data_IF_982230115964
#
_entry.id   IF_982230115964
#
_cell.length_a   1.000
_cell.length_b   1.000
_cell.length_c   1.000
_cell.angle_alpha   90.00
_cell.angle_beta   90.00
_cell.angle_gamma   90.00
#
_symmetry.space_group_name_H-M   'P 1'
#
loop_
_entity.id
_entity.type
_entity.pdbx_description
1 polymer ?
#
# COMPACT_ATOMS: atom_id res chain seq x y z
N UNK A 1 6.87 19.32 -1.26
CA UNK A 1 5.54 19.20 -0.87
C UNK A 1 4.87 20.59 -1.45
N UNK A 2 3.81 19.66 -2.25
CA UNK A 2 2.82 20.87 -3.03
C UNK A 2 1.67 21.75 -1.86
N UNK A 3 1.49 22.61 -2.13
CA UNK A 3 0.41 23.41 -1.26
C UNK A 3 -0.64 22.25 -0.89
N UNK A 4 -1.25 21.75 -2.20
CA UNK A 4 -2.45 20.81 -2.41
C UNK A 4 -2.34 19.72 -1.85
N UNK A 5 -0.84 19.26 -0.97
CA UNK A 5 -0.57 17.99 -0.17
C UNK A 5 -0.78 18.41 0.98
N UNK A 6 -1.15 19.81 1.62
CA UNK A 6 -0.97 20.27 3.04
C UNK A 6 -2.43 19.50 3.26
N UNK A 7 -2.71 18.99 4.68
CA UNK A 7 -3.68 19.44 5.03
C UNK A 7 -4.45 20.20 5.50
N UNK A 8 -5.94 20.31 4.97
CA UNK A 8 -6.63 21.67 4.88
C UNK A 8 -6.72 22.44 3.98
N UNK A 9 -5.64 21.83 3.00
CA UNK A 9 -5.02 22.91 1.74
C UNK A 9 -6.69 22.83 0.78
N UNK A 10 -7.13 24.10 -0.14
CA UNK A 10 -7.79 23.98 -0.75
C UNK A 10 -7.53 24.66 -2.04
N UNK A 11 -7.90 24.36 -3.29
CA UNK A 11 -7.90 25.36 -4.40
C UNK A 11 -6.97 26.16 -4.40
N UNK A 12 -7.47 27.07 -3.63
CA UNK A 12 -7.33 28.81 -3.54
C UNK A 12 -5.85 29.25 -2.21
N UNK A 13 -5.79 27.83 -1.73
CA UNK A 13 -4.87 28.53 -0.14
C UNK A 13 -3.63 29.08 -0.51
N UNK A 14 -3.20 29.26 0.13
CA UNK A 14 -1.33 29.97 0.04
C UNK A 14 -0.98 29.41 1.41
N UNK A 15 0.21 28.78 0.48
CA UNK A 15 1.27 28.46 2.09
C UNK A 15 1.52 29.17 3.47
N UNK A 16 1.20 30.41 2.93
CA UNK A 16 1.68 31.15 4.34
C UNK A 16 0.70 31.19 4.98
N UNK A 17 -0.61 31.04 4.86
CA UNK A 17 -1.92 30.63 5.26
C UNK A 17 -2.20 29.29 5.93
N UNK A 18 -1.60 28.18 5.50
CA UNK A 18 -1.33 26.99 5.86
C UNK A 18 -0.17 26.53 7.11
N UNK A 19 0.95 26.95 6.76
CA UNK A 19 1.97 26.64 7.43
C UNK A 19 2.97 27.94 8.54
N UNK A 20 3.58 27.82 9.16
CA UNK A 20 4.05 28.44 9.45
C UNK A 20 5.93 28.29 9.88
N UNK A 21 6.68 29.15 9.36
CA UNK A 21 8.14 28.92 10.00
C UNK A 21 8.16 28.18 11.12
N UNK A 22 9.62 27.13 11.03
CA UNK A 22 9.56 26.54 11.53
C UNK A 22 8.36 25.66 12.77
N UNK A 23 7.70 25.58 12.12
CA UNK A 23 6.37 24.47 12.18
C UNK A 23 6.79 22.84 12.06
N UNK A 24 6.75 21.98 13.02
CA UNK A 24 6.79 20.69 12.73
C UNK A 24 5.42 19.96 12.25
N UNK A 25 5.26 19.75 11.59
CA UNK A 25 4.78 18.75 10.46
C UNK A 25 4.35 17.69 10.36
N UNK A 26 3.26 16.84 10.48
CA UNK A 26 3.31 15.27 10.66
C UNK A 26 3.17 15.30 8.63
N UNK A 27 4.33 14.54 8.08
CA UNK A 27 4.18 13.84 6.66
C UNK A 27 4.49 12.79 6.33
N UNK A 28 3.65 12.31 5.05
CA UNK A 28 4.54 11.43 4.39
C UNK A 28 5.27 10.99 3.16
N UNK A 29 6.03 10.09 3.18
CA UNK A 29 6.91 10.16 1.91
C UNK A 29 6.05 9.33 1.08
N UNK A 30 5.71 10.16 -0.18
CA UNK A 30 5.03 9.38 -0.95
C UNK A 30 5.90 8.73 -2.27
N UNK A 31 7.29 9.27 -2.27
CA UNK A 31 8.12 8.72 -3.14
C UNK A 31 9.92 9.20 -1.94
N UNK A 32 10.77 7.90 -2.30
CA UNK A 32 11.77 8.27 -1.84
C UNK A 32 12.81 9.60 -2.80
N UNK A 33 13.63 10.37 -2.47
CA UNK A 33 14.84 10.83 -3.29
C UNK A 33 14.92 9.93 -4.28
N UNK A 34 15.10 10.40 -5.70
CA UNK A 34 16.18 10.14 -6.81
C UNK A 34 16.98 10.88 -7.18
N UNK A 35 18.31 10.37 -7.38
CA UNK A 35 18.99 11.56 -8.18
C UNK A 35 18.96 13.08 -7.40
N UNK A 36 18.73 13.43 -8.48
CA UNK A 36 19.26 15.20 -7.75
C UNK A 36 17.83 15.64 -6.97
N UNK A 37 16.39 14.86 -7.70
CA UNK A 37 15.49 15.28 -7.01
C UNK A 37 15.10 14.91 -5.30
N UNK A 38 14.48 15.79 -4.35
CA UNK A 38 14.24 15.33 -3.14
C UNK A 38 12.99 14.25 -2.97
N UNK A 39 12.87 13.95 -1.91
CA UNK A 39 11.42 12.92 -1.72
C UNK A 39 10.62 13.88 -1.56
N UNK A 40 9.13 12.85 -2.54
CA UNK A 40 8.66 13.48 -2.26
C UNK A 40 6.77 13.32 -1.34
N UNK A 41 6.90 15.04 -0.29
CA UNK A 41 6.00 14.53 0.99
C UNK A 41 4.58 15.12 0.39
N UNK A 42 3.57 14.41 1.48
CA UNK A 42 2.05 14.78 1.94
C UNK A 42 1.86 15.04 3.55
N UNK A 43 0.95 16.09 3.30
CA UNK A 43 0.18 15.71 4.93
C UNK A 43 -0.98 15.13 4.44
N UNK A 44 -1.28 14.96 3.98
CA UNK A 44 -2.16 13.92 3.34
C UNK A 44 -1.82 12.41 3.76
N UNK A 45 -1.88 11.85 5.36
CA UNK A 45 -2.00 10.63 5.67
C UNK A 45 -2.64 9.72 4.94
N UNK A 46 -2.28 8.54 4.42
CA UNK A 46 -2.96 7.28 3.82
C UNK A 46 -2.55 6.32 4.43
N UNK A 47 -3.42 5.15 4.65
CA UNK A 47 -2.92 4.11 5.65
C UNK A 47 -3.32 2.94 4.97
N UNK A 48 -2.33 2.10 4.06
CA UNK A 48 -2.95 1.00 3.24
C UNK A 48 -3.14 -0.27 3.78
N UNK A 49 -3.79 -0.73 4.49
CA UNK A 49 -4.69 -2.16 4.45
C UNK A 49 -4.54 -3.29 3.42
N UNK A 50 -5.05 -4.27 3.72
CA UNK A 50 -5.23 -5.37 2.51
C UNK A 50 -6.60 -5.29 1.69
N UNK A 51 -7.32 -4.90 2.07
CA UNK A 51 -8.93 -4.45 1.35
C UNK A 51 -9.10 -3.35 1.29
N UNK A 52 -8.38 -2.28 1.81
CA UNK A 52 -8.88 -0.90 1.98
C UNK A 52 -7.74 0.24 2.29
N UNK A 53 -7.82 1.46 1.68
CA UNK A 53 -7.29 2.08 2.25
C UNK A 53 -7.54 3.49 3.29
N UNK A 54 -7.29 3.43 4.44
CA UNK A 54 -7.66 4.56 5.18
C UNK A 54 -6.87 5.70 5.62
N UNK A 55 -7.63 7.13 5.48
CA UNK A 55 -7.57 8.14 5.13
C UNK A 55 -7.77 8.96 6.44
N UNK A 56 -7.29 9.36 7.80
CA UNK A 56 -7.46 10.18 8.26
C UNK A 56 -7.29 11.69 8.14
N UNK A 57 -8.99 12.32 8.88
CA UNK A 57 -9.09 13.57 8.64
C UNK A 57 -10.22 13.61 7.49
N UNK A 58 -10.71 12.61 6.96
CA UNK A 58 -11.16 12.97 5.44
C UNK A 58 -12.36 11.96 5.35
N UNK A 59 -13.30 12.86 4.40
CA UNK A 59 -14.49 12.01 3.80
C UNK A 59 -14.87 11.48 2.85
N UNK A 60 -13.34 11.13 2.10
CA UNK A 60 -13.07 10.80 0.87
C UNK A 60 -13.51 9.46 1.05
N UNK A 61 -14.37 8.91 -0.12
CA UNK A 61 -14.86 7.62 -0.73
C UNK A 61 -14.79 7.18 -1.78
N UNK A 62 -13.88 6.15 -1.95
CA UNK A 62 -14.03 5.13 -3.34
C UNK A 62 -13.84 3.96 -3.19
N UNK A 63 -14.49 3.25 -4.37
CA UNK A 63 -14.13 1.86 -4.53
C UNK A 63 -13.67 1.79 -5.82
N UNK A 64 -12.69 0.40 -5.83
CA UNK A 64 -11.93 0.24 -7.33
C UNK A 64 -12.82 -0.16 -7.95
N UNK A 65 -12.50 0.73 -9.61
CA UNK A 65 -13.15 1.09 -10.66
C UNK A 65 -12.94 -0.49 -11.08
N UNK A 66 -12.18 -1.35 -10.93
CA UNK A 66 -11.34 -2.92 -11.74
C UNK A 66 -12.68 -3.68 -10.99
N UNK A 67 -13.42 -3.14 -9.73
CA UNK A 67 -14.75 -4.52 -9.44
C UNK A 67 -15.76 -4.15 -10.42
N UNK A 68 -16.60 -5.22 -10.19
CA UNK A 68 -17.68 -5.43 -11.27
C UNK A 68 -18.59 -4.54 -10.53
N UNK A 69 -19.54 -3.92 -10.52
CA UNK A 69 -20.71 -3.09 -10.43
C UNK A 69 -21.66 -3.61 -9.57
N UNK A 70 -22.17 -5.25 -9.52
CA UNK A 70 -22.85 -5.57 -8.15
C UNK A 70 -21.99 -5.49 -7.29
N UNK A 71 -20.36 -6.28 -7.10
CA UNK A 71 -19.91 -5.99 -6.09
C UNK A 71 -19.21 -4.45 -5.51
N UNK A 72 -18.97 -3.71 -6.53
CA UNK A 72 -19.14 -2.45 -5.96
C UNK A 72 -20.24 -1.91 -5.05
N UNK A 73 -21.48 -2.45 -5.28
CA UNK A 73 -22.95 -2.17 -4.75
C UNK A 73 -22.86 -2.67 -3.04
N UNK A 74 -22.24 -3.92 -2.76
CA UNK A 74 -22.25 -4.77 -2.01
C UNK A 74 -21.30 -4.39 -1.24
N UNK A 75 -19.78 -3.91 -1.72
CA UNK A 75 -19.05 -3.46 -1.04
C UNK A 75 -19.25 -1.87 -0.46
N UNK A 76 -19.49 -0.85 -0.79
CA UNK A 76 -20.43 0.77 -0.72
C UNK A 76 -21.70 0.43 0.38
N UNK A 77 -22.14 -0.66 0.64
CA UNK A 77 -23.71 -0.86 1.26
C UNK A 77 -23.15 -0.97 2.85
N UNK A 78 -21.36 -2.16 2.47
CA UNK A 78 -20.89 -2.44 3.64
C UNK A 78 -19.93 -1.41 4.42
N UNK A 79 -19.44 -1.12 3.61
CA UNK A 79 -18.65 0.45 4.08
C UNK A 79 -19.18 1.50 4.65
N UNK A 80 -20.54 1.64 4.07
CA UNK A 80 -21.47 2.72 4.90
C UNK A 80 -21.51 2.35 6.55
N UNK A 81 -21.90 0.71 6.76
CA UNK A 81 -22.07 0.87 7.97
C UNK A 81 -20.93 0.68 8.85
N UNK A 82 -19.70 0.26 8.45
CA UNK A 82 -18.27 0.05 9.39
C UNK A 82 -17.43 0.77 9.26
N UNK A 83 -17.46 2.01 8.24
CA UNK A 83 -16.59 3.10 8.12
C UNK A 83 -16.74 3.88 9.29
N UNK A 84 -15.43 4.42 10.42
CA UNK A 84 -15.30 5.17 11.13
C UNK A 84 -15.94 6.80 10.74
N UNK A 85 -16.35 7.50 11.88
CA UNK A 85 -16.36 8.65 11.56
C UNK A 85 -15.10 9.65 11.62
N UNK A 86 -15.01 10.17 11.01
CA UNK A 86 -13.84 11.14 10.35
C UNK A 86 -12.75 10.46 9.67
N UNK A 87 -12.73 9.37 9.12
CA UNK A 87 -12.17 8.68 8.48
C UNK A 87 -13.06 8.88 7.02
N UNK A 88 -11.75 9.03 6.03
CA UNK A 88 -11.58 8.59 4.30
C UNK A 88 -11.42 6.99 3.73
N UNK A 89 -12.01 6.34 3.64
CA UNK A 89 -11.99 5.02 3.13
C UNK A 89 -11.83 4.74 1.40
N UNK A 90 -10.98 4.19 0.74
CA UNK A 90 -10.84 3.24 -0.78
C UNK A 90 -10.72 2.58 -0.52
N UNK A 91 -11.84 1.44 -1.25
CA UNK A 91 -11.93 -0.26 -0.91
C UNK A 91 -11.14 -0.74 -2.59
N UNK A 92 -9.93 -1.46 -2.07
CA UNK A 92 -9.11 -1.94 -3.52
C UNK A 92 -9.96 -3.09 -4.09
N UNK A 93 -9.02 -3.39 -5.38
CA UNK A 93 -9.63 -4.49 -5.88
C UNK A 93 -9.37 -5.88 -5.11
N UNK A 94 -8.47 -6.38 -4.36
CA UNK A 94 -8.37 -7.17 -3.03
C UNK A 94 -9.55 -7.50 -2.29
N UNK A 95 -10.93 -6.27 -2.16
CA UNK A 95 -12.02 -6.76 -1.12
C UNK A 95 -12.77 -7.47 -2.16
N UNK A 96 -12.75 -7.71 -3.60
CA UNK A 96 -13.53 -8.65 -3.70
C UNK A 96 -13.86 -10.16 -3.26
N UNK A 97 -15.07 -10.22 -3.30
CA UNK A 97 -15.65 -11.47 -2.34
C UNK A 97 -15.54 -11.29 -0.87
N UNK A 98 -14.75 -10.37 -0.39
CA UNK A 98 -14.36 -10.32 1.42
C UNK A 98 -15.80 -10.28 2.48
N UNK A 99 -15.82 -10.84 2.89
CA UNK A 99 -16.52 -10.50 4.46
C UNK A 99 -16.77 -9.07 4.83
N UNK A 100 -17.99 -9.05 5.53
CA UNK A 100 -17.82 -7.64 6.33
C UNK A 100 -16.86 -7.89 7.18
N UNK A 101 -16.88 -8.47 7.88
CA UNK A 101 -16.22 -9.51 9.43
C UNK A 101 -14.95 -9.13 8.50
N UNK A 102 -14.27 -9.32 8.05
CA UNK A 102 -12.74 -8.93 7.37
C UNK A 102 -12.31 -7.90 6.92
N UNK A 103 -13.59 -7.20 6.04
CA UNK A 103 -13.40 -5.63 6.45
C UNK A 103 -13.05 -4.74 7.50
N UNK A 104 -13.92 -4.92 8.46
CA UNK A 104 -13.99 -4.22 9.62
C UNK A 104 -12.65 -4.37 10.62
N UNK A 105 -12.14 -5.75 10.50
CA UNK A 105 -10.78 -6.48 11.19
C UNK A 105 -9.97 -5.47 10.35
N UNK A 106 -9.55 -5.02 9.30
CA UNK A 106 -9.09 -4.18 8.40
C UNK A 106 -9.15 -2.57 8.66
N UNK A 107 -10.07 -2.43 8.95
CA UNK A 107 -9.96 -1.10 9.56
C UNK A 107 -10.31 -0.74 10.58
N UNK A 108 -10.25 -1.53 11.91
CA UNK A 108 -10.01 -1.61 13.29
C UNK A 108 -8.08 -1.53 13.61
N UNK A 109 -7.58 -2.53 12.63
CA UNK A 109 -6.08 -2.85 13.10
C UNK A 109 -5.56 -0.84 12.35
N UNK A 110 -6.24 -0.54 10.77
CA UNK A 110 -5.36 0.73 10.56
C UNK A 110 -6.13 1.96 11.12
N UNK A 111 -7.11 1.74 12.03
CA UNK A 111 -7.67 2.90 13.53
C UNK A 111 -6.55 3.27 14.41
N UNK A 112 -6.40 1.21 14.44
CA UNK A 112 -5.35 1.40 15.94
C UNK A 112 -3.64 2.00 15.53
N UNK A 113 -3.34 1.80 14.08
CA UNK A 113 -2.34 1.98 13.55
C UNK A 113 -2.00 3.60 13.67
N UNK A 114 -3.04 4.21 13.45
CA UNK A 114 -3.48 5.51 13.45
C UNK A 114 -2.97 6.11 14.34
N UNK A 115 -3.93 5.79 15.76
CA UNK A 115 -3.91 5.75 17.24
C UNK A 115 -2.36 6.45 17.64
N UNK A 116 -1.26 5.33 17.80
CA UNK A 116 -0.36 5.15 17.37
C UNK A 116 0.53 6.59 17.25
N UNK A 117 0.33 6.73 15.40
CA UNK A 117 0.97 7.76 14.57
C UNK A 117 0.34 9.03 15.16
N UNK A 118 -0.86 9.34 15.35
CA UNK A 118 -1.50 10.45 15.72
C UNK A 118 -1.32 11.31 17.44
N UNK A 119 -0.55 9.99 18.25
CA UNK A 119 0.05 9.98 19.71
C UNK A 119 1.08 11.00 19.64
N UNK A 120 1.97 11.00 18.24
CA UNK A 120 3.23 11.35 18.16
C UNK A 120 3.57 12.91 19.37
N UNK A 121 4.18 12.96 20.45
CA UNK A 121 4.34 14.23 20.83
C UNK A 121 5.95 15.07 20.08
N UNK A 122 5.46 16.25 19.31
CA UNK A 122 6.71 17.08 18.71
C UNK A 122 7.59 17.36 19.57
N UNK A 123 8.51 17.42 19.04
CA UNK A 123 10.20 18.19 20.10
C UNK A 123 11.31 17.54 19.53
N UNK A 124 11.09 16.74 18.73
CA UNK A 124 12.76 15.64 17.79
C UNK A 124 12.75 15.65 16.66
N UNK A 125 12.16 16.46 16.06
CA UNK A 125 11.88 17.00 14.22
C UNK A 125 13.34 16.80 13.87
N UNK A 126 13.43 16.65 12.57
CA UNK A 126 12.78 15.51 11.66
C UNK A 126 13.32 14.07 12.47
N UNK A 127 11.98 13.31 12.45
CA UNK A 127 12.14 11.81 13.16
C UNK A 127 10.59 10.90 12.25
N UNK A 128 11.28 9.63 12.46
CA UNK A 128 10.39 7.68 11.58
C UNK A 128 9.61 7.81 13.21
N UNK A 129 8.25 8.35 12.76
CA UNK A 129 7.36 7.90 13.53
C UNK A 129 6.88 6.49 12.76
N UNK A 130 6.53 6.21 12.12
CA UNK A 130 5.80 5.04 11.21
C UNK A 130 6.54 4.44 10.13
N UNK A 131 7.10 3.88 10.05
CA UNK A 131 7.78 2.41 8.99
C UNK A 131 7.24 1.79 8.34
N UNK A 132 6.58 1.90 7.05
CA UNK A 132 5.64 0.58 6.00
C UNK A 132 6.72 -0.45 6.56
N UNK A 133 5.97 -1.89 6.48
CA UNK A 133 6.40 -2.96 5.71
C UNK A 133 7.58 -3.37 5.11
N UNK A 134 8.50 -4.35 4.79
CA UNK A 134 9.60 -4.39 3.93
C UNK A 134 8.60 -4.48 2.92
N UNK A 135 9.95 -3.99 1.81
CA UNK A 135 8.76 -4.75 0.03
C UNK A 135 8.28 -5.80 0.10
N UNK A 136 8.60 -7.15 0.63
CA UNK A 136 8.24 -8.24 0.41
C UNK A 136 7.00 -8.62 0.94
N UNK A 137 6.42 -8.03 2.58
CA UNK A 137 5.21 -8.04 2.80
C UNK A 137 4.54 -7.20 2.14
N UNK A 138 4.79 -5.86 1.83
CA UNK A 138 4.09 -4.84 0.64
C UNK A 138 3.47 -5.61 -0.42
N UNK A 139 4.70 -6.50 -1.19
CA UNK A 139 4.35 -7.08 -2.27
C UNK A 139 3.09 -8.24 -1.76
N UNK A 140 3.60 -8.58 -0.57
CA UNK A 140 2.40 -9.74 -0.33
C UNK A 140 1.26 -9.59 -0.38
N UNK A 141 0.67 -7.93 0.60
CA UNK A 141 -0.41 -7.29 1.01
C UNK A 141 -0.97 -6.75 -0.25
N UNK A 142 -0.19 -6.40 -1.20
CA UNK A 142 -0.63 -6.40 -2.73
C UNK A 142 -1.54 -6.62 -3.94
N UNK A 143 -0.56 -8.23 -3.85
CA UNK A 143 -0.89 -8.87 -4.63
C UNK A 143 -1.47 -10.59 -4.12
N UNK A 144 -1.07 -10.47 -3.21
CA UNK A 144 -1.56 -12.16 -3.14
C UNK A 144 -3.06 -12.41 -2.51
N UNK A 145 -3.37 -13.41 -3.47
CA UNK A 145 -4.71 -13.85 -2.87
C UNK A 145 -5.01 -15.34 -3.80
N UNK A 146 -5.73 -15.47 -3.32
CA UNK A 146 -6.27 -17.08 -3.68
C UNK A 146 -5.69 -17.82 -4.82
N UNK A 147 -5.82 -17.56 -6.06
CA UNK A 147 -5.18 -17.79 -6.98
C UNK A 147 -3.75 -18.24 -7.18
N UNK A 148 -3.00 -17.73 -6.14
CA UNK A 148 -1.71 -17.66 -5.81
C UNK A 148 -1.35 -19.81 -5.37
N UNK A 149 -0.55 -20.71 -5.75
CA UNK A 149 -0.44 -21.88 -5.42
C UNK A 149 0.48 -21.50 -4.63
N UNK A 150 1.30 -20.84 -4.56
CA UNK A 150 2.75 -20.87 -3.93
C UNK A 150 3.94 -20.08 -3.19
N UNK A 151 4.20 -19.42 -2.68
CA UNK A 151 5.02 -18.01 -2.24
C UNK A 151 6.21 -18.60 -1.79
N UNK A 152 6.92 -18.63 -2.54
CA UNK A 152 8.67 -19.14 -2.15
C UNK A 152 9.45 -17.74 -1.58
N UNK A 153 10.30 -17.99 -0.60
CA UNK A 153 11.14 -16.86 -0.20
C UNK A 153 12.24 -17.50 0.38
N UNK A 154 13.63 -17.12 0.09
CA UNK A 154 14.72 -17.75 0.03
C UNK A 154 15.68 -17.26 1.44
N UNK A 155 15.41 -16.17 1.97
CA UNK A 155 16.03 -15.40 2.78
C UNK A 155 14.82 -15.62 4.39
N UNK A 156 15.35 -16.34 5.32
CA UNK A 156 14.65 -17.18 6.52
C UNK A 156 13.91 -15.91 7.18
N UNK A 157 14.89 -14.71 7.81
CA UNK A 157 14.43 -13.56 7.97
C UNK A 157 13.19 -13.07 7.71
N UNK A 158 13.10 -13.20 6.15
CA UNK A 158 12.10 -12.35 5.62
C UNK A 158 10.49 -13.71 5.09
N UNK A 159 11.16 -14.96 5.02
CA UNK A 159 10.25 -15.80 5.27
C UNK A 159 9.33 -15.58 6.96
N UNK A 160 10.07 -15.47 7.55
CA UNK A 160 9.55 -14.89 9.18
C UNK A 160 8.39 -14.29 9.38
N UNK A 161 9.57 -13.24 8.72
CA UNK A 161 8.31 -11.72 8.96
C UNK A 161 6.87 -12.22 8.13
N UNK A 162 7.32 -12.14 6.87
CA UNK A 162 6.18 -12.63 6.08
C UNK A 162 5.16 -13.60 6.44
N UNK A 163 5.47 -14.52 7.09
CA UNK A 163 4.70 -15.94 7.19
C UNK A 163 4.08 -14.83 8.48
N UNK A 164 4.75 -14.18 10.00
CA UNK A 164 3.81 -13.63 10.85
C UNK A 164 2.69 -12.87 10.64
N UNK A 165 3.31 -11.76 9.44
CA UNK A 165 2.31 -11.14 8.82
C UNK A 165 0.96 -11.40 7.85
N UNK A 166 1.20 -12.90 7.44
CA UNK A 166 0.09 -13.57 6.49
C UNK A 166 -1.00 -14.25 7.36
N UNK A 167 0.14 -14.87 8.71
CA UNK A 167 -0.64 -15.55 9.99
C UNK A 167 -2.04 -13.92 10.66
N UNK A 168 -1.39 -13.32 10.35
CA UNK A 168 -2.18 -11.98 11.68
C UNK A 168 -3.39 -11.45 10.58
N UNK A 169 -2.81 -11.56 9.11
CA UNK A 169 -4.06 -10.59 7.81
C UNK A 169 -4.45 -11.88 7.16
N UNK A 170 -4.12 -12.98 6.76
CA UNK A 170 -4.83 -13.74 6.19
C UNK A 170 -4.32 -15.13 6.07
N UNK A 171 -5.01 -15.92 7.68
CA UNK A 171 -4.52 -16.71 7.74
C UNK A 171 -4.70 -18.10 7.17
N UNK A 172 -6.06 -18.04 6.13
CA UNK A 172 -6.25 -18.75 4.87
C UNK A 172 -5.23 -19.18 3.94
N UNK A 173 -4.03 -18.43 3.53
CA UNK A 173 -3.21 -18.17 2.82
C UNK A 173 -2.06 -18.73 3.12
N UNK A 174 -2.09 -18.88 4.81
CA UNK A 174 -0.47 -19.28 5.34
C UNK A 174 0.11 -20.68 4.49
N UNK A 175 -0.22 -21.47 4.62
CA UNK A 175 -0.03 -23.11 3.80
C UNK A 175 1.07 -22.97 2.42
N UNK A 176 0.66 -21.69 1.72
CA UNK A 176 1.25 -21.54 0.36
C UNK A 176 2.69 -20.58 0.73
N UNK A 177 3.08 -20.32 1.95
CA UNK A 177 4.03 -19.34 2.06
C UNK A 177 5.06 -20.47 2.64
N UNK A 178 6.30 -20.32 1.72
CA UNK A 178 7.03 -21.24 1.95
C UNK A 178 8.77 -20.64 1.99
N UNK A 179 9.57 -21.89 2.65
CA UNK A 179 10.74 -20.89 2.61
C UNK A 179 11.20 -22.21 1.62
N UNK A 180 12.39 -21.19 0.90
CA UNK A 180 13.09 -22.49 -0.17
C UNK A 180 14.72 -22.36 0.12
N UNK A 181 14.33 -23.63 0.27
CA UNK A 181 15.86 -24.24 0.71
C UNK A 181 16.43 -25.30 0.17
N UNK A 182 16.93 -24.89 -1.16
CA UNK A 182 17.48 -25.86 -2.55
C UNK A 182 19.55 -24.94 -2.58
N UNK A 183 19.69 -25.99 -3.21
CA UNK A 183 21.52 -25.72 -3.52
C UNK A 183 21.40 -24.54 -4.76
N UNK A 184 20.26 -25.08 -5.59
CA UNK A 184 20.28 -23.87 -6.84
C UNK A 184 20.16 -22.73 -5.91
N UNK A 185 19.94 -21.77 -6.42
CA UNK A 185 19.30 -19.84 -6.49
C UNK A 185 17.62 -20.19 -7.05
N UNK A 186 16.96 -19.50 -6.29
CA UNK A 186 15.36 -19.58 -6.34
C UNK A 186 15.02 -18.96 -7.89
N UNK A 187 16.48 -17.45 -8.35
CA UNK A 187 15.57 -17.10 -9.39
C UNK A 187 16.37 -18.24 -10.89
N UNK A 188 17.36 -18.78 -10.43
CA UNK A 188 18.12 -19.58 -11.54
C UNK A 188 16.92 -20.97 -11.92
N UNK A 189 16.67 -21.35 -10.75
CA UNK A 189 15.58 -22.64 -10.72
C UNK A 189 14.47 -22.46 -11.62
N UNK A 190 13.74 -21.18 -11.00
CA UNK A 190 12.39 -20.61 -12.12
C UNK A 190 13.03 -19.66 -13.37
N UNK A 191 13.97 -19.38 -13.75
CA UNK A 191 14.53 -18.73 -14.89
C UNK A 191 14.17 -17.47 -15.11
N UNK A 192 14.03 -16.71 -13.76
CA UNK A 192 13.74 -15.30 -13.50
C UNK A 192 14.52 -14.50 -14.40
N UNK A 193 15.84 -14.88 -14.24
CA UNK A 193 16.82 -13.63 -15.13
C UNK A 193 16.43 -13.89 -15.89
N UNK A 194 16.01 -14.77 -16.99
CA UNK A 194 16.32 -14.84 -18.68
C UNK A 194 14.67 -14.23 -18.86
N UNK A 195 13.69 -14.41 -18.00
CA UNK A 195 12.52 -13.71 -18.39
C UNK A 195 12.22 -12.17 -18.16
N UNK A 196 13.23 -12.12 -17.29
CA UNK A 196 13.88 -10.17 -16.86
C UNK A 196 14.63 -9.87 -18.04
N UNK A 197 15.26 -10.38 -18.85
CA UNK A 197 16.45 -9.72 -19.79
C UNK A 197 15.86 -9.47 -20.84
N UNK A 198 14.90 -11.03 -21.34
CA UNK A 198 14.01 -10.42 -22.49
C UNK A 198 12.44 -9.53 -22.30
N UNK A 199 12.15 -9.90 -20.96
CA UNK A 199 11.30 -8.25 -21.03
C UNK A 199 11.66 -6.91 -21.17
N UNK A 200 12.95 -6.56 -21.19
CA UNK A 200 13.44 -5.49 -20.99
C UNK A 200 14.27 -5.27 -22.59
N UNK A 201 14.36 -6.25 -23.08
CA UNK A 201 14.52 -6.32 -24.80
C UNK A 201 13.78 -5.54 -25.47
N UNK A 202 14.75 -4.90 -26.45
CA UNK A 202 13.81 -4.01 -27.29
C UNK A 202 12.72 -4.41 -28.13
N UNK A 203 13.11 -5.85 -28.80
CA UNK A 203 12.46 -6.70 -29.43
C UNK A 203 11.57 -7.82 -28.23
N UNK A 204 10.95 -7.00 -27.57
CA UNK A 204 10.08 -8.18 -26.13
C UNK A 204 8.53 -8.07 -26.96
N UNK A 205 8.51 -9.25 -26.86
CA UNK A 205 7.22 -10.11 -27.47
C UNK A 205 5.98 -9.78 -26.68
N UNK A 206 6.09 -9.13 -25.52
CA UNK A 206 5.14 -8.70 -24.93
C UNK A 206 4.54 -7.48 -24.88
N UNK A 207 5.29 -6.51 -25.83
CA UNK A 207 4.90 -5.17 -26.21
C UNK A 207 4.21 -5.46 -27.87
N UNK A 208 2.79 -5.59 -27.22
CA UNK A 208 1.85 -5.76 -28.47
C UNK A 208 1.92 -4.64 -29.08
N UNK A 209 1.76 -3.23 -29.31
CA UNK A 209 1.79 -1.85 -30.01
C UNK A 209 2.95 -1.08 -29.68
N UNK A 210 3.79 -0.60 -30.76
CA UNK A 210 4.87 0.06 -30.93
C UNK A 210 4.40 1.20 -29.77
N UNK A 211 5.11 1.93 -29.01
CA UNK A 211 4.76 3.33 -28.74
C UNK A 211 4.82 4.47 -29.32
N UNK A 212 4.06 5.58 -29.34
CA UNK A 212 4.18 6.73 -30.07
C UNK A 212 5.40 7.46 -29.77
N UNK A 213 6.59 6.95 -28.86
CA UNK A 213 7.94 7.34 -29.23
C UNK A 213 8.91 6.64 -29.50
N UNK A 214 8.40 5.76 -30.50
CA UNK A 214 9.43 4.87 -31.51
C UNK A 214 9.23 4.95 -33.09
N UNK A 215 8.65 6.56 -33.20
CA UNK A 215 8.27 7.28 -34.44
C UNK A 215 8.69 9.00 -34.52
#
# INVERSE_FOLDING_TARGET
MYVADIEGSTKNSKIENLLKTDQEILVQVVKDAMGEKGARLTGQISLPGRYLVLIPNSKTKGISRRLADNERERLDKIIRKIKPNNFGVIVRTAAEGVSEESLKVDIEKLVDEWKIISNYQSGDAPKIIHKEPDVSTKVIREHLNSTFKKVLIDKKSQHDEVKEYVKETSPEILDIVDFYDDQLGLFERYHIEDQIKKALDRNCLLYTSPSPRDY
#
